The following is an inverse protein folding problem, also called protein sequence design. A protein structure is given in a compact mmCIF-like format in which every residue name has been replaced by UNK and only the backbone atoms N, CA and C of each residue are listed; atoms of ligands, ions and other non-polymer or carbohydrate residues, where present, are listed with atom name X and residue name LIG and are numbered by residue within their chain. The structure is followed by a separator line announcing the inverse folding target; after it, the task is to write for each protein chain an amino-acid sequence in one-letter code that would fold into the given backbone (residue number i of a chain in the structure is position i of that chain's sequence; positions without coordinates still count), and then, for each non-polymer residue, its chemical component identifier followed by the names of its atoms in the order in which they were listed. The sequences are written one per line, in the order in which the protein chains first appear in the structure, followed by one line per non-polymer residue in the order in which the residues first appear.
data_IF_318608310518
#
_entry.id   IF_318608310518
#
_cell.length_a   1.000
_cell.length_b   1.000
_cell.length_c   1.000
_cell.angle_alpha   90.00
_cell.angle_beta   90.00
_cell.angle_gamma   90.00
#
_symmetry.space_group_name_H-M   'P 1'
#
loop_
_entity.id
_entity.type
_entity.pdbx_description
1 polymer ?
#
# COMPACT_ATOMS: atom_id res chain seq x y z
N UNK A 1 -6.72 -8.55 2.19
CA UNK A 1 -7.46 -7.10 2.33
C UNK A 1 -6.89 -5.91 3.03
N UNK A 2 -5.44 -6.15 1.95
CA UNK A 2 -4.81 -4.70 2.27
C UNK A 2 -5.25 -3.41 1.96
N UNK A 3 -5.86 -3.49 0.79
CA UNK A 3 -6.47 -2.34 -0.15
C UNK A 3 -7.43 -1.68 0.85
N UNK A 4 -8.65 -2.54 1.82
CA UNK A 4 -9.49 -1.96 2.57
C UNK A 4 -8.45 -1.08 3.92
N UNK A 5 -7.52 -1.39 4.37
CA UNK A 5 -7.11 -0.71 5.28
C UNK A 5 -6.25 0.33 4.54
N UNK A 6 -5.47 0.45 3.17
CA UNK A 6 -5.09 1.77 2.93
C UNK A 6 -6.37 2.97 2.63
N UNK A 7 -7.53 2.39 2.03
CA UNK A 7 -8.66 3.19 2.04
C UNK A 7 -8.94 3.88 3.25
N UNK A 8 -8.97 3.13 4.45
CA UNK A 8 -9.63 3.50 5.62
C UNK A 8 -8.44 4.65 6.05
N UNK A 9 -7.21 4.58 5.77
CA UNK A 9 -5.95 5.04 6.52
C UNK A 9 -6.09 6.27 5.24
N UNK A 10 -6.43 5.95 4.44
CA UNK A 10 -6.06 7.31 3.57
C UNK A 10 -7.50 8.32 4.03
N UNK A 11 -8.59 8.26 4.00
CA UNK A 11 -10.25 8.65 4.23
C UNK A 11 -9.73 9.04 6.10
N UNK A 12 -8.91 9.07 7.09
CA UNK A 12 -8.63 9.26 8.32
C UNK A 12 -7.75 10.77 8.03
N UNK A 13 -6.98 11.00 7.14
CA UNK A 13 -6.46 12.61 6.63
C UNK A 13 -5.60 12.65 7.41
N UNK A 14 -5.10 12.62 8.36
CA UNK A 14 -4.43 13.06 8.98
C UNK A 14 -2.31 12.55 8.74
N UNK A 15 -2.27 11.35 7.79
CA UNK A 15 -1.17 10.75 8.03
C UNK A 15 -1.08 11.17 5.89
N UNK A 16 0.31 11.67 5.56
CA UNK A 16 0.84 11.83 4.31
C UNK A 16 1.60 10.43 4.05
N UNK A 17 2.06 9.89 4.57
CA UNK A 17 2.72 8.55 4.27
C UNK A 17 2.53 7.50 4.91
N UNK A 18 2.07 6.09 4.74
CA UNK A 18 1.45 5.35 4.95
C UNK A 18 2.44 3.63 4.39
N UNK A 19 2.90 2.79 5.44
CA UNK A 19 3.30 1.52 5.74
C UNK A 19 2.10 0.37 5.68
N UNK A 20 2.04 0.27 4.41
CA UNK A 20 1.82 -1.01 4.29
C UNK A 20 2.09 -2.39 4.31
N UNK A 21 1.92 -3.28 5.34
CA UNK A 21 2.56 -4.80 5.27
C UNK A 21 1.98 -5.60 5.02
N UNK A 22 2.32 -6.72 3.93
CA UNK A 22 1.57 -7.68 3.48
C UNK A 22 2.23 -8.87 3.13
N UNK A 23 1.70 -9.88 3.59
CA UNK A 23 1.85 -11.49 3.20
C UNK A 23 1.59 -11.96 2.27
N UNK A 24 0.72 -11.24 1.37
CA UNK A 24 -0.06 -12.06 0.43
C UNK A 24 0.79 -11.74 -1.15
N UNK A 25 1.09 -12.39 -1.77
CA UNK A 25 2.00 -12.90 -3.07
C UNK A 25 1.10 -11.69 -3.69
N UNK A 26 0.17 -11.71 -4.13
CA UNK A 26 -0.97 -10.89 -4.84
C UNK A 26 -1.77 -9.55 -4.53
N UNK A 27 -0.86 -9.65 -3.50
CA UNK A 27 -1.81 -7.78 -3.08
C UNK A 27 -0.92 -6.65 -4.02
N UNK A 28 0.45 -7.17 -4.61
CA UNK A 28 1.17 -5.77 -5.17
C UNK A 28 0.61 -5.59 -6.36
N UNK A 29 0.07 -6.07 -6.83
CA UNK A 29 -1.29 -6.02 -8.24
C UNK A 29 -2.05 -5.08 -7.44
N UNK A 30 -3.07 -5.14 -6.40
CA UNK A 30 -3.57 -4.45 -6.42
C UNK A 30 -3.03 -3.01 -5.56
N UNK A 31 -2.58 -3.21 -4.68
CA UNK A 31 -1.90 -2.02 -4.28
C UNK A 31 -1.05 -1.18 -5.20
N UNK A 32 -0.61 -1.55 -6.39
CA UNK A 32 0.14 -0.85 -7.39
C UNK A 32 -1.09 0.01 -8.44
N UNK A 33 -2.10 -0.79 -8.88
CA UNK A 33 -3.54 -0.03 -9.36
C UNK A 33 -3.88 0.93 -8.68
N UNK A 34 -4.39 0.69 -7.67
CA UNK A 34 -5.27 1.60 -6.60
C UNK A 34 -4.15 3.15 -6.63
N UNK A 35 -3.12 3.09 -6.11
CA UNK A 35 -1.85 4.03 -5.80
C UNK A 35 -1.72 4.83 -7.47
N UNK A 36 -2.18 3.92 -8.19
CA UNK A 36 -1.84 4.52 -10.16
C UNK A 36 -2.85 5.30 -9.94
N UNK A 37 -3.97 5.02 -9.87
CA UNK A 37 -5.43 5.60 -9.98
C UNK A 37 -5.10 6.91 -9.62
N UNK A 38 -4.80 6.59 -8.35
CA UNK A 38 -5.19 7.68 -7.18
C UNK A 38 -4.27 8.54 -7.17
N UNK A 39 -3.37 8.76 -7.70
CA UNK A 39 -1.69 9.93 -7.76
C UNK A 39 -0.90 9.57 -7.20
N UNK A 40 -0.76 8.08 -6.42
CA UNK A 40 -0.15 8.14 -4.99
C UNK A 40 1.37 7.72 -5.52
N UNK A 41 2.32 8.21 -4.84
CA UNK A 41 3.53 7.99 -4.63
C UNK A 41 3.60 6.64 -4.11
N UNK A 42 4.25 5.30 -4.43
CA UNK A 42 4.17 4.20 -4.29
C UNK A 42 6.06 3.56 -4.11
N UNK A 43 6.40 3.25 -3.46
CA UNK A 43 7.94 2.36 -3.28
C UNK A 43 7.27 0.98 -2.41
N UNK A 44 7.79 0.01 -3.81
CA UNK A 44 7.62 -1.14 -2.98
C UNK A 44 9.12 -2.01 -2.66
N UNK A 45 8.59 -2.99 -1.73
CA UNK A 45 10.01 -3.31 -1.13
C UNK A 45 9.73 -4.61 -0.36
N UNK A 46 10.00 -5.86 -1.60
CA UNK A 46 10.48 -7.40 -1.02
C UNK A 46 11.48 -7.59 0.03
N UNK A 47 10.49 -7.85 1.20
CA UNK A 47 11.94 -8.10 2.07
C UNK A 47 11.92 -9.37 2.75
N UNK A 48 10.71 -10.56 2.44
CA UNK A 48 10.90 -12.00 1.99
C UNK A 48 10.15 -12.64 1.84
N UNK A 49 9.92 -13.78 1.24
CA UNK A 49 8.84 -14.61 0.10
C UNK A 49 7.13 -14.26 1.34
N UNK A 50 7.29 -14.11 1.90
CA UNK A 50 6.28 -13.95 2.51
C UNK A 50 6.18 -12.69 3.26
N UNK A 51 6.42 -11.69 3.16
CA UNK A 51 7.12 -10.44 3.38
C UNK A 51 7.22 -9.40 2.51
N UNK A 52 6.04 -8.46 2.32
CA UNK A 52 5.67 -7.22 1.30
C UNK A 52 5.85 -5.94 2.02
N UNK A 53 6.46 -4.96 1.84
CA UNK A 53 6.38 -3.64 2.15
C UNK A 53 5.82 -2.58 1.27
N UNK A 54 5.11 -1.75 0.99
CA UNK A 54 4.54 -0.86 0.71
C UNK A 54 4.43 0.56 0.99
N UNK A 55 5.46 1.53 0.64
CA UNK A 55 5.59 3.07 1.28
C UNK A 55 4.86 3.65 0.38
N UNK A 56 3.72 4.54 0.80
CA UNK A 56 2.48 4.95 0.26
C UNK A 56 2.51 6.67 0.32
N UNK A 57 2.66 7.10 -0.03
CA UNK A 57 2.48 9.10 -0.26
C UNK A 57 1.53 9.46 -0.70
N UNK A 58 0.65 10.60 -0.47
CA UNK A 58 -0.45 11.26 -0.63
C UNK A 58 0.08 12.63 -1.37
#
# INVERSE_FOLDING_TARGET
MPLLMLKRALKAGNQKTFLLKSSDPHSQTDVSRYCQLHQLKLEFKKISDTEFHYLIES
#
